data_IF_253197763180
#
_entry.id   IF_253197763180
#
_cell.length_a   1.000
_cell.length_b   1.000
_cell.length_c   1.000
_cell.angle_alpha   90.00
_cell.angle_beta   90.00
_cell.angle_gamma   90.00
#
_symmetry.space_group_name_H-M   'P 1'
#
loop_
_entity.id
_entity.type
_entity.pdbx_description
1 polymer ?
#
# COMPACT_ATOMS: atom_id res chain seq x y z
N UNK A 1 -19.11 -5.05 -16.40
CA UNK A 1 -18.17 -4.86 -17.38
C UNK A 1 -17.44 -4.67 -15.75
N UNK A 2 -16.11 -5.78 -16.58
CA UNK A 2 -15.00 -5.57 -14.95
C UNK A 2 -13.89 -4.37 -15.75
N UNK A 3 -13.36 -3.99 -14.69
CA UNK A 3 -13.75 -3.86 -13.57
C UNK A 3 -14.56 -2.48 -13.01
N UNK A 4 -15.37 -3.18 -13.17
CA UNK A 4 -16.61 -1.91 -12.26
C UNK A 4 -17.01 -2.00 -11.07
N UNK A 5 -16.61 -2.93 -10.65
CA UNK A 5 -16.59 -3.55 -8.99
C UNK A 5 -15.36 -2.24 -8.22
N UNK A 6 -14.07 -1.61 -8.92
CA UNK A 6 -13.47 -1.02 -8.08
C UNK A 6 -14.68 0.80 -7.58
N UNK A 7 -13.35 1.01 -6.95
CA UNK A 7 -14.47 2.16 -6.07
C UNK A 7 -14.62 3.81 -7.30
N UNK A 8 -12.90 3.80 -8.07
CA UNK A 8 -13.02 4.56 -8.84
C UNK A 8 -13.86 4.45 -9.58
N UNK A 9 -14.20 3.49 -10.66
CA UNK A 9 -14.94 3.36 -11.41
C UNK A 9 -16.39 3.08 -10.99
N UNK A 10 -16.93 2.79 -9.77
CA UNK A 10 -18.20 2.92 -9.18
C UNK A 10 -18.89 3.83 -9.03
N UNK A 11 -18.08 5.06 -8.56
CA UNK A 11 -17.98 6.65 -8.08
C UNK A 11 -18.28 7.29 -9.66
N UNK A 12 -17.52 6.89 -10.64
CA UNK A 12 -17.86 7.23 -12.12
C UNK A 12 -18.98 7.22 -12.40
N UNK A 13 -19.32 5.53 -12.59
CA UNK A 13 -20.42 5.10 -13.36
C UNK A 13 -21.55 5.94 -13.05
N UNK A 14 -21.50 5.64 -11.49
CA UNK A 14 -23.17 5.65 -10.53
C UNK A 14 -23.30 7.28 -10.22
N UNK A 15 -22.03 8.36 -9.96
CA UNK A 15 -22.26 10.06 -10.41
C UNK A 15 -21.43 10.60 -11.28
N UNK A 16 -20.91 10.35 -11.81
CA UNK A 16 -20.30 11.16 -13.37
C UNK A 16 -19.28 11.87 -12.53
N UNK A 17 -18.63 11.48 -11.38
CA UNK A 17 -17.43 12.14 -10.89
C UNK A 17 -16.68 11.40 -10.69
N UNK A 18 -15.46 11.96 -11.27
CA UNK A 18 -13.83 11.24 -11.20
C UNK A 18 -13.16 11.22 -9.82
N UNK A 19 -12.53 10.53 -9.72
CA UNK A 19 -11.98 10.88 -8.25
C UNK A 19 -10.06 11.39 -8.88
N UNK A 20 -10.18 12.03 -8.11
CA UNK A 20 -8.92 12.72 -8.45
C UNK A 20 -7.54 11.88 -8.31
N UNK A 21 -6.50 12.18 -8.78
CA UNK A 21 -5.27 11.69 -9.26
C UNK A 21 -4.77 11.37 -7.71
N UNK A 22 -4.39 10.37 -6.89
CA UNK A 22 -3.89 10.01 -5.64
C UNK A 22 -4.87 10.34 -5.12
N UNK A 23 -5.98 10.68 -4.69
CA UNK A 23 -7.45 10.70 -4.21
C UNK A 23 -8.07 9.89 -3.70
N UNK A 24 -8.79 9.37 -2.77
CA UNK A 24 -10.23 8.62 -2.67
C UNK A 24 -11.38 9.13 -2.52
N UNK A 25 -11.94 8.08 -2.87
CA UNK A 25 -13.27 8.24 -3.33
C UNK A 25 -14.16 9.24 -1.93
N UNK A 26 -13.66 9.62 -0.95
CA UNK A 26 -14.21 10.93 -0.01
C UNK A 26 -13.94 12.13 -0.33
N UNK A 27 -12.46 12.29 -1.51
CA UNK A 27 -12.52 13.59 -1.75
C UNK A 27 -13.89 13.97 -3.20
N UNK A 28 -14.48 13.13 -3.10
CA UNK A 28 -15.71 13.50 -4.34
C UNK A 28 -16.55 13.24 -3.88
N UNK A 29 -16.69 12.95 -2.52
CA UNK A 29 -17.62 13.32 -1.25
C UNK A 29 -18.51 11.93 -0.92
N UNK A 30 -18.11 10.52 -1.94
CA UNK A 30 -18.24 8.75 -1.84
C UNK A 30 -18.17 8.23 -1.62
N UNK A 31 -18.62 7.49 -0.31
CA UNK A 31 -18.01 6.48 0.24
C UNK A 31 -18.38 4.91 -0.44
N UNK A 32 -17.45 4.42 -0.64
CA UNK A 32 -18.10 3.07 -1.27
C UNK A 32 -17.70 1.52 -0.24
N UNK A 33 -18.74 1.28 -0.02
CA UNK A 33 -17.99 -0.15 1.07
C UNK A 33 -18.23 -1.34 0.24
N UNK A 34 -17.75 -2.53 0.19
CA UNK A 34 -18.00 -4.06 0.31
C UNK A 34 -19.41 -4.25 0.63
N UNK A 35 -19.85 -5.40 0.23
CA UNK A 35 -21.02 -5.79 1.10
C UNK A 35 -20.84 -6.67 1.90
N UNK A 36 -19.26 -7.39 1.85
CA UNK A 36 -18.78 -8.16 2.97
C UNK A 36 -18.96 -7.44 4.46
N UNK A 37 -17.76 -5.99 4.03
CA UNK A 37 -18.00 -5.22 5.32
C UNK A 37 -18.63 -4.34 6.14
N UNK A 38 -20.34 -4.14 5.14
CA UNK A 38 -22.01 -3.86 5.65
C UNK A 38 -22.07 -5.33 6.29
N UNK A 39 -22.49 -6.43 6.02
CA UNK A 39 -21.97 -7.76 6.96
C UNK A 39 -21.67 -7.74 7.81
N UNK A 40 -20.59 -7.42 7.79
CA UNK A 40 -19.43 -7.81 9.22
C UNK A 40 -19.99 -6.48 10.36
N UNK A 41 -20.13 -5.40 9.96
CA UNK A 41 -20.01 -4.05 10.75
C UNK A 41 -21.71 -4.59 11.11
N UNK A 42 -22.88 -4.42 10.94
CA UNK A 42 -23.93 -5.55 11.38
C UNK A 42 -23.62 -6.54 12.31
N UNK A 43 -22.99 -7.64 12.27
CA UNK A 43 -23.22 -8.61 13.10
C UNK A 43 -22.06 -7.76 14.55
N UNK A 44 -20.94 -6.87 13.95
CA UNK A 44 -19.98 -6.65 15.34
C UNK A 44 -21.24 -5.66 15.89
N UNK A 45 -22.35 -4.78 15.51
CA UNK A 45 -22.90 -4.16 16.32
C UNK A 45 -24.32 -4.88 16.77
N UNK A 46 -24.33 -5.52 15.98
CA UNK A 46 -26.06 -6.15 16.12
C UNK A 46 -25.84 -7.46 16.87
N UNK A 47 -25.20 -7.93 16.72
CA UNK A 47 -25.20 -9.92 17.35
C UNK A 47 -23.83 -9.68 18.71
N UNK A 48 -23.49 -8.49 18.52
CA UNK A 48 -21.69 -8.73 19.66
C UNK A 48 -20.78 -9.37 18.90
N UNK A 49 -20.95 -9.64 17.76
CA UNK A 49 -19.98 -10.58 17.01
C UNK A 49 -18.85 -9.93 15.90
N UNK A 50 -17.57 -10.23 16.42
CA UNK A 50 -16.83 -9.43 15.73
C UNK A 50 -16.45 -10.21 14.74
N UNK A 51 -15.38 -9.19 14.03
CA UNK A 51 -14.92 -9.89 12.27
C UNK A 51 -13.56 -11.03 12.47
N UNK A 52 -14.27 -12.27 13.37
CA UNK A 52 -13.40 -13.35 13.30
C UNK A 52 -13.44 -14.51 12.20
N UNK A 53 -14.50 -14.26 11.50
CA UNK A 53 -14.68 -15.05 10.41
C UNK A 53 -14.89 -14.22 8.75
N UNK A 54 -14.44 -15.07 7.68
CA UNK A 54 -14.85 -14.33 6.53
C UNK A 54 -15.20 -15.46 5.63
N UNK A 55 -16.69 -14.56 4.50
CA UNK A 55 -16.99 -15.42 3.23
C UNK A 55 -15.84 -15.72 2.65
N UNK A 56 -15.38 -16.74 1.76
CA UNK A 56 -14.22 -17.03 1.04
C UNK A 56 -14.75 -17.73 0.05
N UNK A 57 -14.42 -17.44 -1.41
CA UNK A 57 -15.09 -18.68 -2.20
C UNK A 57 -14.10 -19.33 -3.03
N UNK A 58 -13.57 -20.49 -2.27
CA UNK A 58 -13.40 -21.82 -2.87
C UNK A 58 -13.22 -21.98 -4.13
N UNK A 59 -12.30 -22.28 -5.44
CA UNK A 59 -12.92 -22.46 -6.76
C UNK A 59 -11.69 -22.56 -7.28
N UNK A 60 -11.97 -22.75 -8.77
CA UNK A 60 -10.73 -23.02 -9.56
C UNK A 60 -11.46 -24.66 -10.09
N UNK A 61 -10.57 -24.80 -11.54
CA UNK A 61 -10.88 -26.20 -12.11
C UNK A 61 -9.90 -26.88 -11.48
N UNK A 62 -9.03 -26.95 -10.55
CA UNK A 62 -8.45 -27.97 -9.30
C UNK A 62 -9.21 -28.21 -8.38
N UNK A 63 -10.33 -27.74 -8.36
CA UNK A 63 -11.07 -28.07 -6.77
C UNK A 63 -12.08 -28.86 -7.14
N UNK A 64 -11.96 -29.93 -6.38
CA UNK A 64 -13.34 -30.75 -6.53
C UNK A 64 -14.34 -30.78 -6.28
N UNK A 65 -14.89 -29.75 -5.23
CA UNK A 65 -16.20 -29.20 -4.86
C UNK A 65 -16.32 -28.08 -4.62
N UNK A 66 -16.11 -26.55 -6.05
CA UNK A 66 -16.15 -25.45 -5.31
C UNK A 66 -17.50 -24.62 -4.98
N UNK A 67 -16.87 -23.83 -3.48
CA UNK A 67 -18.24 -23.16 -3.38
C UNK A 67 -17.41 -22.23 -2.25
N UNK A 68 -18.89 -21.68 -1.70
CA UNK A 68 -18.58 -19.72 -0.84
C UNK A 68 -18.64 -21.10 0.77
N UNK A 69 -17.53 -20.66 1.62
CA UNK A 69 -17.52 -21.41 3.30
C UNK A 69 -17.25 -19.43 4.00
N UNK A 70 -17.91 -19.90 5.32
CA UNK A 70 -17.97 -18.82 6.23
C UNK A 70 -16.64 -19.93 7.01
N UNK A 71 -15.34 -19.13 7.55
CA UNK A 71 -14.32 -19.56 7.26
C UNK A 71 -13.27 -18.81 8.63
N UNK A 72 -12.92 -19.12 9.77
CA UNK A 72 -12.11 -18.29 10.56
C UNK A 72 -11.50 -17.75 10.06
N UNK A 73 -11.08 -16.74 10.67
CA UNK A 73 -9.47 -15.59 9.68
C UNK A 73 -8.59 -16.52 10.95
N UNK A 74 -7.28 -16.78 9.93
CA UNK A 74 -6.20 -17.65 10.75
C UNK A 74 -6.29 -19.35 10.49
N UNK A 75 -7.72 -19.52 9.72
CA UNK A 75 -7.28 -21.25 8.87
C UNK A 75 -6.61 -21.01 7.87
N UNK A 76 -6.01 -22.17 7.27
CA UNK A 76 -4.75 -22.72 6.78
C UNK A 76 -5.96 -22.54 5.40
N UNK A 77 -5.56 -22.14 4.30
CA UNK A 77 -5.92 -22.45 2.64
C UNK A 77 -6.32 -24.19 2.80
N UNK A 78 -4.93 -24.66 2.81
CA UNK A 78 -4.99 -26.40 3.18
C UNK A 78 -6.45 -26.75 4.02
N UNK A 79 -6.85 -26.74 4.72
CA UNK A 79 -8.27 -26.49 5.49
C UNK A 79 -9.19 -26.45 4.52
N UNK A 80 -9.37 -25.17 3.87
CA UNK A 80 -10.60 -25.15 2.98
C UNK A 80 -10.21 -26.11 1.87
N UNK A 81 -9.08 -26.24 1.33
CA UNK A 81 -9.00 -27.05 0.28
C UNK A 81 -10.07 -28.27 0.20
N UNK A 82 -9.15 -29.12 1.49
CA UNK A 82 -9.34 -30.07 1.98
C UNK A 82 -11.43 -30.54 2.63
N UNK A 83 -11.66 -29.18 3.10
CA UNK A 83 -13.39 -29.13 3.37
C UNK A 83 -13.82 -29.19 1.81
N UNK A 84 -13.18 -28.57 0.81
CA UNK A 84 -13.99 -28.37 -0.70
C UNK A 84 -13.37 -30.49 -1.37
N UNK A 85 -12.70 -30.83 -0.65
CA UNK A 85 -12.56 -32.27 -1.37
C UNK A 85 -11.30 -31.81 -2.07
N UNK A 86 -10.15 -31.48 -1.87
CA UNK A 86 -9.07 -31.27 -2.25
C UNK A 86 -9.00 -30.54 -3.53
N UNK A 87 -8.07 -30.03 -3.72
CA UNK A 87 -7.16 -29.62 -4.96
C UNK A 87 -5.74 -30.75 -5.29
N UNK A 88 -6.06 -31.91 -6.07
CA UNK A 88 -4.97 -32.32 -5.82
C UNK A 88 -4.13 -31.97 -7.76
N UNK A 89 -4.74 -31.78 -8.31
CA UNK A 89 -4.23 -30.99 -9.97
C UNK A 89 -4.15 -29.71 -9.90
N UNK A 90 -3.83 -29.07 -8.56
CA UNK A 90 -3.79 -27.41 -8.71
C UNK A 90 -2.15 -27.44 -9.25
N UNK A 91 -1.77 -26.91 -10.16
CA UNK A 91 -0.71 -25.86 -10.85
C UNK A 91 -0.71 -24.86 -10.04
N UNK A 92 -1.46 -24.17 -9.87
CA UNK A 92 -1.35 -22.95 -9.18
C UNK A 92 -2.12 -22.03 -7.99
N UNK A 93 -1.77 -21.72 -7.08
CA UNK A 93 -3.04 -21.28 -5.83
C UNK A 93 -2.86 -20.12 -6.01
N UNK A 94 -3.74 -18.95 -5.80
CA UNK A 94 -4.14 -17.75 -5.77
C UNK A 94 -4.81 -17.02 -4.55
N UNK A 95 -4.58 -16.10 -3.81
CA UNK A 95 -5.38 -16.04 -3.12
C UNK A 95 -6.12 -14.51 -3.26
N UNK A 96 -7.37 -14.31 -3.71
CA UNK A 96 -8.05 -13.56 -4.53
C UNK A 96 -8.92 -14.06 -6.05
N UNK A 97 -9.18 -13.36 -6.75
CA UNK A 97 -9.52 -13.96 -8.01
C UNK A 97 -8.74 -13.54 -8.94
N UNK A 98 -8.76 -14.34 -10.44
CA UNK A 98 -7.95 -14.87 -11.33
C UNK A 98 -7.26 -13.69 -12.11
N UNK A 99 -7.54 -11.88 -11.80
CA UNK A 99 -7.27 -10.78 -12.26
C UNK A 99 -6.01 -10.80 -11.21
N UNK A 100 -6.52 -9.88 -10.06
CA UNK A 100 -5.76 -9.23 -9.05
C UNK A 100 -5.45 -10.58 -7.83
N UNK A 101 -5.54 -11.82 -7.82
CA UNK A 101 -5.02 -12.80 -7.20
C UNK A 101 -3.39 -12.56 -6.94
N UNK A 102 -2.89 -12.67 -5.74
CA UNK A 102 -1.47 -13.11 -5.32
C UNK A 102 -1.49 -14.91 -5.68
N UNK A 103 0.06 -14.92 -5.80
CA UNK A 103 0.69 -16.72 -6.00
C UNK A 103 0.92 -17.21 -4.65
N UNK A 104 0.20 -17.83 -4.33
CA UNK A 104 0.37 -18.45 -2.92
C UNK A 104 1.80 -19.11 -3.03
N UNK A 105 2.68 -19.33 -1.97
CA UNK A 105 4.07 -20.12 -2.09
C UNK A 105 3.49 -21.60 -1.66
N UNK A 106 2.10 -21.93 -1.07
CA UNK A 106 1.91 -23.33 -0.78
C UNK A 106 0.19 -23.73 -0.11
N UNK A 107 0.27 -24.45 0.16
CA UNK A 107 -1.51 -23.94 0.81
C UNK A 107 -1.27 -24.39 2.42
N UNK A 108 -0.35 -24.00 3.28
CA UNK A 108 0.49 -23.99 4.41
C UNK A 108 0.11 -22.06 4.73
N UNK A 109 -0.52 -21.38 4.46
CA UNK A 109 -0.56 -20.07 4.76
C UNK A 109 -2.11 -19.89 4.87
N UNK A 110 -2.39 -18.84 6.12
CA UNK A 110 -3.46 -18.42 6.97
C UNK A 110 -4.76 -17.78 6.06
N UNK A 111 -5.41 -17.86 6.20
CA UNK A 111 -6.37 -16.54 5.15
C UNK A 111 -6.64 -15.57 6.30
N UNK A 112 -6.59 -14.52 5.89
CA UNK A 112 -6.82 -12.68 6.52
C UNK A 112 -7.93 -12.23 6.24
N UNK A 113 -8.62 -10.94 7.18
CA UNK A 113 -9.44 -10.53 6.85
C UNK A 113 -9.43 -9.81 4.96
N UNK A 114 -8.43 -9.58 4.67
CA UNK A 114 -8.97 -9.49 2.71
C UNK A 114 -8.89 -10.91 1.96
N UNK A 115 -8.84 -12.01 2.30
CA UNK A 115 -8.81 -12.79 1.67
C UNK A 115 -10.18 -12.95 1.45
N UNK A 116 -10.67 -12.98 0.04
CA UNK A 116 -12.16 -12.81 -0.53
C UNK A 116 -12.37 -14.86 -1.03
N UNK A 117 -11.29 -14.87 -1.58
CA UNK A 117 -11.18 -16.11 -2.87
C UNK A 117 -9.79 -16.61 -2.59
N UNK A 118 -9.92 -18.34 -2.77
CA UNK A 118 -8.69 -19.27 -2.79
C UNK A 118 -9.41 -20.17 -4.53
N UNK A 119 -8.24 -19.66 -5.09
CA UNK A 119 -7.98 -19.64 -6.64
C UNK A 119 -7.64 -21.28 -6.72
N UNK A 120 -7.55 -21.93 -7.09
CA UNK A 120 -6.68 -23.22 -7.80
C UNK A 120 -7.19 -23.69 -9.31
N UNK A 121 -5.79 -23.40 -9.75
CA UNK A 121 -5.67 -23.54 -11.32
C UNK A 121 -5.12 -24.52 -11.81
N UNK A 122 -5.68 -25.46 -12.64
CA UNK A 122 -4.80 -26.56 -13.19
C UNK A 122 -3.70 -26.06 -14.26
N UNK A 123 -3.22 -27.21 -14.57
CA UNK A 123 -1.96 -26.76 -15.42
C UNK A 123 -3.04 -26.12 -16.84
N UNK A 124 -3.67 -26.55 -17.43
CA UNK A 124 -4.71 -25.61 -18.46
C UNK A 124 -5.07 -24.76 -18.63
N UNK A 125 -6.04 -23.77 -17.26
CA UNK A 125 -5.63 -23.02 -17.05
C UNK A 125 -4.90 -22.41 -16.74
N UNK A 126 -3.55 -22.66 -16.14
CA UNK A 126 -2.09 -21.24 -16.05
C UNK A 126 -1.55 -21.91 -17.74
N UNK A 127 -2.03 -20.40 -17.89
CA UNK A 127 -1.47 -20.10 -19.50
C UNK A 127 0.27 -20.16 -19.65
N UNK A 128 0.88 -21.01 -19.30
CA UNK A 128 2.47 -20.58 -19.66
C UNK A 128 2.39 -20.52 -20.95
N UNK A 129 3.07 -19.07 -21.18
CA UNK A 129 3.41 -18.70 -22.34
C UNK A 129 4.40 -17.48 -22.39
N UNK A 130 5.35 -18.16 -22.40
CA UNK A 130 6.54 -17.06 -22.51
C UNK A 130 6.40 -15.75 -23.01
N UNK A 131 6.24 -14.58 -22.31
CA UNK A 131 6.10 -13.21 -22.90
C UNK A 131 6.86 -12.83 -24.45
N UNK A 132 6.40 -12.31 -25.31
CA UNK A 132 6.75 -11.91 -26.59
C UNK A 132 7.07 -10.79 -26.53
N UNK A 133 7.81 -10.13 -27.70
CA UNK A 133 8.10 -8.87 -27.83
C UNK A 133 7.11 -7.78 -28.46
N UNK A 134 6.82 -6.49 -28.13
CA UNK A 134 5.64 -5.83 -28.07
C UNK A 134 5.57 -5.42 -29.67
N UNK A 135 4.30 -5.96 -29.88
CA UNK A 135 4.05 -5.37 -31.36
C UNK A 135 3.54 -3.91 -31.49
N UNK A 136 3.17 -3.14 -30.22
CA UNK A 136 2.67 -1.98 -30.40
C UNK A 136 1.16 -1.99 -31.05
N UNK A 137 0.60 -2.96 -30.59
CA UNK A 137 -0.83 -2.54 -31.31
C UNK A 137 -1.95 -1.76 -30.34
N UNK A 138 -1.01 -1.12 -29.23
CA UNK A 138 -2.22 -0.21 -28.40
C UNK A 138 -3.34 -0.57 -27.73
N UNK A 139 -3.54 -2.14 -27.70
CA UNK A 139 -4.79 -2.92 -27.20
C UNK A 139 -5.12 -2.74 -25.56
N UNK A 140 -3.32 -2.47 -24.89
CA UNK A 140 -3.52 -2.28 -23.38
C UNK A 140 -3.62 -1.22 -23.19
N UNK A 141 -4.30 -0.30 -23.77
CA UNK A 141 -4.47 1.27 -23.95
C UNK A 141 -5.91 1.57 -23.91
N UNK A 142 -6.20 0.91 -24.75
CA UNK A 142 -7.86 0.92 -24.92
C UNK A 142 -8.47 0.11 -23.91
N UNK A 143 -7.86 -1.19 -23.53
CA UNK A 143 -8.08 -2.36 -22.72
C UNK A 143 -8.59 -1.36 -20.87
N UNK A 144 -7.45 0.14 -20.75
CA UNK A 144 -7.27 0.47 -19.44
C UNK A 144 -8.49 1.28 -19.10
N UNK A 145 -9.00 0.73 -17.81
CA UNK A 145 -10.42 1.50 -17.68
C UNK A 145 -10.32 2.76 -17.02
N UNK A 146 -8.59 3.13 -16.80
CA UNK A 146 -8.31 4.55 -16.33
C UNK A 146 -7.84 5.39 -16.99
N UNK A 147 -7.50 4.93 -18.18
CA UNK A 147 -7.28 5.75 -19.26
C UNK A 147 -5.92 6.39 -19.27
N UNK A 148 -5.04 4.99 -18.79
CA UNK A 148 -3.14 5.13 -18.81
C UNK A 148 -2.61 4.76 -20.19
N UNK A 149 -1.67 4.98 -20.10
CA UNK A 149 -0.83 4.64 -21.02
C UNK A 149 0.08 3.20 -20.38
N UNK A 150 -0.05 1.87 -20.25
CA UNK A 150 0.73 0.72 -19.78
C UNK A 150 1.84 0.68 -20.74
N UNK A 151 2.14 0.97 -21.84
CA UNK A 151 3.17 0.23 -22.52
C UNK A 151 4.27 1.52 -21.88
N UNK A 152 4.00 2.75 -21.79
CA UNK A 152 4.39 3.40 -21.81
C UNK A 152 5.43 3.81 -20.03
N UNK A 153 4.08 3.32 -19.27
CA UNK A 153 4.73 3.22 -17.86
C UNK A 153 5.75 1.63 -17.47
N UNK A 154 5.04 0.48 -18.81
CA UNK A 154 5.98 -0.65 -18.14
C UNK A 154 7.62 -0.34 -18.85
N UNK A 155 7.55 0.17 -19.88
CA UNK A 155 8.86 0.32 -20.77
C UNK A 155 10.03 1.06 -19.75
N UNK A 156 9.04 1.77 -18.98
CA UNK A 156 10.31 2.88 -17.86
C UNK A 156 10.72 2.32 -16.26
N UNK A 157 9.46 1.23 -16.05
CA UNK A 157 9.26 0.40 -15.13
C UNK A 157 10.65 -0.41 -14.98
N UNK A 158 10.82 -0.97 -16.47
CA UNK A 158 11.83 -1.99 -16.79
C UNK A 158 13.15 -1.26 -17.13
N UNK A 159 13.10 -0.12 -16.81
CA UNK A 159 14.37 0.50 -16.95
C UNK A 159 14.86 1.24 -15.71
N UNK A 160 14.28 0.85 -14.65
CA UNK A 160 14.32 1.69 -13.31
C UNK A 160 14.30 3.07 -13.44
N UNK A 161 13.16 3.29 -14.46
CA UNK A 161 12.67 4.94 -14.25
C UNK A 161 11.37 5.22 -13.59
N UNK A 162 11.84 5.40 -12.34
CA UNK A 162 10.29 5.14 -11.44
C UNK A 162 9.76 6.58 -12.01
N UNK A 163 10.81 7.47 -11.78
CA UNK A 163 9.92 8.99 -12.19
C UNK A 163 9.42 9.79 -13.22
N UNK A 164 9.85 8.78 -14.66
CA UNK A 164 9.43 8.98 -15.89
C UNK A 164 8.49 7.72 -15.56
N UNK A 165 8.10 6.66 -15.07
CA UNK A 165 6.64 5.79 -14.64
C UNK A 165 5.53 6.46 -14.16
N UNK A 166 5.96 7.33 -13.38
CA UNK A 166 4.93 8.42 -12.11
C UNK A 166 4.38 9.28 -12.72
N UNK A 167 5.19 9.72 -14.17
CA UNK A 167 4.66 10.80 -15.03
C UNK A 167 3.84 10.18 -15.99
N UNK A 168 3.44 9.27 -16.04
CA UNK A 168 2.76 8.20 -16.73
C UNK A 168 1.23 8.05 -16.02
N UNK A 169 1.38 8.52 -14.86
CA UNK A 169 0.38 8.15 -14.71
C UNK A 169 -0.03 6.80 -13.42
N UNK A 170 1.65 6.38 -13.07
CA UNK A 170 1.70 5.18 -12.60
C UNK A 170 0.85 4.93 -10.87
N UNK A 171 0.75 5.94 -9.71
CA UNK A 171 -0.09 5.70 -8.95
C UNK A 171 -1.74 5.74 -9.08
N UNK A 172 -2.21 6.30 -10.30
CA UNK A 172 -3.62 5.90 -10.75
C UNK A 172 -4.05 4.26 -11.37
N UNK A 173 -2.75 3.41 -11.26
CA UNK A 173 -2.93 2.34 -11.76
C UNK A 173 -3.98 1.12 -10.73
N UNK A 174 -4.91 0.75 -10.39
CA UNK A 174 -5.77 0.46 -9.72
C UNK A 174 -5.07 -1.20 -9.44
N UNK A 175 -3.93 -2.01 -10.77
CA UNK A 175 -3.33 -3.12 -10.79
C UNK A 175 -4.83 -4.16 -11.40
N UNK A 176 -5.82 -3.32 -11.59
CA UNK A 176 -6.52 -4.71 -12.03
C UNK A 176 -6.59 -5.60 -13.54
N UNK A 177 -5.26 -5.60 -14.09
CA UNK A 177 -4.95 -6.79 -15.09
C UNK A 177 -5.42 -6.53 -16.34
N UNK A 178 -6.73 -5.80 -16.98
CA UNK A 178 -6.92 -5.43 -18.02
C UNK A 178 -5.85 -5.62 -19.09
N UNK A 179 -5.17 -4.47 -18.95
CA UNK A 179 -4.17 -4.68 -19.71
C UNK A 179 -3.05 -5.52 -20.26
N UNK A 180 -2.83 -6.59 -19.20
CA UNK A 180 -2.20 -7.55 -18.94
C UNK A 180 -2.77 -8.63 -20.13
N UNK A 181 -3.98 -8.67 -19.53
CA UNK A 181 -4.87 -9.36 -20.13
C UNK A 181 -5.39 -9.28 -21.96
N UNK A 182 -5.26 -8.26 -22.21
CA UNK A 182 -5.72 -8.15 -23.72
C UNK A 182 -4.52 -8.14 -24.21
N UNK A 183 -3.55 -8.37 -23.63
CA UNK A 183 -1.89 -8.05 -24.61
C UNK A 183 -1.51 -9.70 -25.58
N UNK A 184 -1.38 -9.22 -26.74
CA UNK A 184 -1.38 -10.60 -27.37
C UNK A 184 -0.28 -11.37 -27.46
N UNK A 185 1.12 -10.11 -27.10
CA UNK A 185 2.36 -10.48 -26.54
C UNK A 185 1.99 -11.04 -25.06
N UNK A 186 1.21 -11.11 -24.29
CA UNK A 186 1.30 -11.54 -23.41
C UNK A 186 2.35 -10.99 -21.92
N UNK A 187 2.36 -9.93 -22.26
CA UNK A 187 3.91 -9.31 -21.57
C UNK A 187 2.75 -8.69 -19.82
N UNK A 188 3.32 -9.16 -18.78
CA UNK A 188 3.53 -9.00 -17.62
C UNK A 188 3.37 -7.21 -16.57
N UNK A 189 2.34 -6.73 -17.58
CA UNK A 189 2.67 -5.05 -17.32
C UNK A 189 2.20 -4.74 -16.02
N UNK A 190 1.02 -5.67 -15.16
CA UNK A 190 0.56 -5.70 -13.91
C UNK A 190 2.00 -5.88 -13.08
N UNK A 191 3.12 -6.76 -13.52
CA UNK A 191 4.10 -7.22 -12.10
C UNK A 191 5.04 -6.02 -12.51
N UNK A 192 5.40 -4.96 -13.61
CA UNK A 192 6.03 -4.08 -13.69
C UNK A 192 5.66 -2.90 -12.91
N UNK A 193 4.45 -2.75 -13.13
CA UNK A 193 3.76 -1.45 -12.05
C UNK A 193 3.69 -1.37 -10.74
N UNK A 194 3.40 -2.88 -10.03
CA UNK A 194 3.19 -3.41 -8.68
C UNK A 194 5.17 -3.29 -8.12
N UNK A 195 5.98 -3.80 -9.32
CA UNK A 195 7.63 -3.32 -8.64
C UNK A 195 7.72 -2.12 -8.45
N UNK A 196 7.37 -0.96 -9.61
CA UNK A 196 7.54 0.18 -9.52
C UNK A 196 6.88 0.85 -8.72
N UNK A 197 5.75 0.70 -8.08
CA UNK A 197 5.21 1.30 -7.08
C UNK A 197 5.43 0.53 -5.75
N UNK A 198 6.09 -0.34 -5.57
CA UNK A 198 6.73 -0.87 -4.16
C UNK A 198 7.99 -0.21 -4.10
N UNK A 199 8.45 -0.43 -5.32
CA UNK A 199 10.35 0.28 -5.11
C UNK A 199 10.26 1.62 -5.05
N UNK A 200 9.19 2.53 -5.31
CA UNK A 200 8.81 4.10 -4.95
C UNK A 200 8.65 4.32 -3.96
N UNK A 201 7.18 3.35 -3.13
CA UNK A 201 7.17 3.48 -2.11
C UNK A 201 8.69 3.08 -1.14
N UNK A 202 9.02 2.24 -0.80
CA UNK A 202 10.58 2.12 -0.40
C UNK A 202 11.38 3.58 -0.45
N UNK A 203 11.45 3.89 -1.52
CA UNK A 203 12.25 5.49 -1.86
C UNK A 203 11.91 6.35 -1.22
N UNK A 204 10.26 6.66 -1.00
CA UNK A 204 9.56 7.62 -0.42
C UNK A 204 9.96 7.22 1.40
N UNK A 205 9.64 5.95 1.67
CA UNK A 205 9.69 5.85 3.36
C UNK A 205 11.15 6.06 3.85
N UNK A 206 12.13 5.70 2.89
CA UNK A 206 13.67 6.10 3.15
C UNK A 206 13.52 7.79 2.87
N UNK A 207 13.25 8.61 2.03
CA UNK A 207 13.15 9.78 2.62
C UNK A 207 12.58 10.63 3.17
N UNK A 208 11.46 10.06 4.22
CA UNK A 208 10.70 10.44 5.06
C UNK A 208 11.21 10.25 6.42
N UNK A 209 12.12 9.03 6.36
CA UNK A 209 12.77 8.72 7.85
C UNK A 209 13.61 9.55 7.95
N UNK A 210 14.48 9.90 6.94
CA UNK A 210 15.88 10.89 6.87
C UNK A 210 15.22 12.06 6.89
N UNK A 211 14.14 12.43 6.94
CA UNK A 211 13.42 13.84 6.66
C UNK A 211 13.10 14.06 8.47
N UNK A 212 13.03 13.33 8.80
CA UNK A 212 12.51 13.11 10.55
C UNK A 212 13.96 12.96 11.05
N UNK A 213 14.67 12.01 10.60
CA UNK A 213 15.78 11.80 11.56
C UNK A 213 16.41 13.37 11.45
N UNK A 214 16.88 13.94 10.64
CA UNK A 214 17.02 15.25 10.53
C UNK A 214 16.01 16.50 11.34
N UNK A 215 15.22 16.29 11.45
CA UNK A 215 14.23 17.15 12.51
C UNK A 215 14.83 17.02 13.97
N UNK A 216 15.10 15.85 14.08
CA UNK A 216 15.04 15.42 15.51
C UNK A 216 16.37 15.69 15.88
N UNK A 217 17.49 15.59 15.12
CA UNK A 217 18.43 16.34 15.22
C UNK A 217 19.25 17.92 15.35
N UNK A 218 17.84 18.43 14.36
CA UNK A 218 17.72 19.80 14.22
C UNK A 218 17.26 20.12 15.82
N UNK A 219 16.22 19.63 16.45
CA UNK A 219 15.71 19.86 17.22
C UNK A 219 16.53 19.90 19.15
N UNK A 220 17.78 18.65 18.07
CA UNK A 220 18.55 18.23 19.18
C UNK A 220 19.45 19.25 19.63
N UNK A 221 20.20 20.04 18.95
CA UNK A 221 20.96 20.99 18.36
C UNK A 221 20.76 22.30 19.10
N UNK A 222 18.94 22.63 18.83
CA UNK A 222 18.84 23.76 19.30
C UNK A 222 18.58 23.49 20.65
N UNK A 223 18.44 22.19 21.11
CA UNK A 223 17.87 21.85 22.86
C UNK A 223 19.42 22.56 23.23
N UNK A 224 19.83 22.01 23.17
CA UNK A 224 21.70 22.18 23.73
C UNK A 224 22.37 23.42 23.26
N UNK A 225 22.41 24.37 22.34
CA UNK A 225 22.30 25.53 22.30
C UNK A 225 21.49 26.36 23.05
N UNK A 226 20.39 26.75 23.82
CA UNK A 226 19.72 27.01 24.59
C UNK A 226 20.11 26.57 25.87
N UNK A 227 20.57 25.43 25.81
CA UNK A 227 21.12 25.13 27.77
C UNK A 227 22.80 26.04 28.03
N UNK A 228 23.35 25.72 26.49
CA UNK A 228 24.85 26.49 26.58
C UNK A 228 24.40 27.77 26.59
N UNK A 229 24.00 28.97 25.80
CA UNK A 229 23.58 29.88 25.84
C UNK A 229 22.88 30.49 27.69
N UNK A 230 21.91 29.43 28.11
CA UNK A 230 21.52 29.83 29.50
C UNK A 230 22.49 29.71 30.34
N UNK A 231 23.48 29.11 30.19
CA UNK A 231 24.75 28.60 31.02
C UNK A 231 25.72 29.85 31.36
N UNK A 232 26.01 30.19 30.15
CA UNK A 232 26.90 31.28 29.45
C UNK A 232 26.03 32.45 30.21
N UNK A 233 25.20 32.73 30.18
CA UNK A 233 24.17 34.05 30.67
C UNK A 233 24.52 33.69 32.29
N UNK A 234 24.29 32.37 32.80
CA UNK A 234 23.76 32.36 34.26
C UNK A 234 25.85 32.76 34.75
N UNK A 235 26.53 32.26 34.23
CA UNK A 235 28.26 32.37 34.40
C UNK A 235 28.49 33.91 34.13
N UNK A 236 27.85 34.69 33.31
CA UNK A 236 28.17 36.14 32.97
C UNK A 236 27.65 36.86 34.19
N UNK A 237 26.41 36.78 34.62
CA UNK A 237 25.79 37.44 35.96
C UNK A 237 26.35 37.18 36.86
N UNK A 238 26.51 35.62 37.28
CA UNK A 238 27.60 35.61 38.50
C UNK A 238 28.89 36.38 38.61
N UNK A 239 29.10 36.73 37.24
CA UNK A 239 30.90 37.52 36.99
C UNK A 239 30.51 38.98 37.38
N UNK A 240 29.54 38.95 37.01
CA UNK A 240 29.18 40.94 36.73
C UNK A 240 28.91 40.91 37.92
N UNK A 241 28.33 39.98 38.97
CA UNK A 241 27.50 40.01 40.55
C UNK A 241 29.08 40.40 41.55
N UNK A 242 29.78 39.26 41.09
CA UNK A 242 30.92 39.27 41.89
C UNK A 242 31.89 40.63 41.65
N UNK A 243 31.92 40.80 40.46
CA UNK A 243 32.78 42.35 39.86
C UNK A 243 32.16 43.48 40.86
N UNK A 244 30.70 43.65 40.69
CA UNK A 244 29.50 44.63 41.53
C UNK A 244 30.03 44.58 42.77
N UNK A 245 30.06 43.49 43.75
CA UNK A 245 30.21 42.83 45.19
C UNK A 245 31.67 43.73 45.57
N UNK A 246 33.03 43.44 44.49
CA UNK A 246 34.38 43.63 44.70
C UNK A 246 34.33 45.50 44.66
N UNK A 247 33.72 46.02 43.35
CA UNK A 247 33.86 47.28 43.24
C UNK A 247 33.03 47.94 44.55
N UNK A 248 31.73 47.39 44.98
CA UNK A 248 31.47 47.85 46.39
C UNK A 248 32.05 47.75 47.94
N UNK A 249 32.89 46.74 47.55
CA UNK A 249 34.07 46.69 49.02
C UNK A 249 35.13 47.75 48.64
N UNK A 250 35.99 47.55 47.42
CA UNK A 250 37.16 48.83 47.31
C UNK A 250 36.56 50.54 47.46
N UNK A 251 35.06 50.67 47.28
CA UNK A 251 34.60 52.10 47.64
C UNK A 251 34.88 51.77 49.06
N UNK A 252 34.15 51.30 49.48
CA UNK A 252 34.28 50.91 51.58
C UNK A 252 35.53 51.24 51.88
N UNK A 253 36.09 50.50 51.51
CA UNK A 253 37.96 51.06 51.73
C UNK A 253 38.89 52.10 51.38
N UNK A 254 38.36 52.77 50.29
CA UNK A 254 38.31 53.89 49.88
C UNK A 254 38.19 55.14 50.72
N UNK A 255 37.06 54.88 51.41
CA UNK A 255 36.52 56.33 51.73
C UNK A 255 36.57 56.53 53.50
N UNK A 256 38.11 55.96 54.07
CA UNK A 256 38.44 55.70 55.19
C UNK A 256 39.99 55.78 55.42
N UNK A 257 39.97 56.80 54.45
CA UNK A 257 41.43 57.63 54.29
C UNK A 257 41.34 59.27 54.26
#
# INVERSE_FOLDING_TARGET
RYPAGSAKQLIQLLTGLETPSGGRGTDTGVLVHNVGTAYAVHRALRQAHPLISRIVTVTGGAVVRPQNLEAPIGALVDDLLAFCGGAPAAARLLMGGPMMGQPLPGTQVPIVKGTNGILALTAAETLTVEPSPCIRCGRCVEACPMGLMPLEMSKRARRDDLDGALAFGLIDCISCGSCAYACPSRIPLVQYFDYARGALEIRQRAEQKAKETRRLLDQRQARLAREERAKAEAAARRQAEKLAAKAKARAKTGAAA
#
